data_IF_736637952409
#
_entry.id   IF_736637952409
#
_cell.length_a   1.000
_cell.length_b   1.000
_cell.length_c   1.000
_cell.angle_alpha   90.00
_cell.angle_beta   90.00
_cell.angle_gamma   90.00
#
_symmetry.space_group_name_H-M   'P 1'
#
loop_
_entity.id
_entity.type
_entity.pdbx_description
1 polymer ?
#
# COMPACT_ATOMS: atom_id res chain seq x y z
N UNK A 1 16.94 -4.90 -8.37
CA UNK A 1 15.57 -4.32 -7.79
C UNK A 1 15.75 -3.22 -8.29
N UNK A 2 14.66 -2.81 -9.54
CA UNK A 2 15.03 -1.46 -10.12
C UNK A 2 14.02 -0.76 -8.89
N UNK A 3 14.68 0.36 -8.38
CA UNK A 3 13.66 1.27 -7.49
C UNK A 3 12.84 2.08 -8.59
N UNK A 4 11.95 2.32 -7.76
CA UNK A 4 10.24 2.71 -8.13
C UNK A 4 10.53 4.37 -8.55
N UNK A 5 11.70 5.07 -7.21
CA UNK A 5 11.68 6.57 -7.43
C UNK A 5 11.83 7.20 -8.79
N UNK A 6 12.65 6.57 -9.86
CA UNK A 6 12.73 7.44 -10.80
C UNK A 6 11.51 7.33 -12.05
N UNK A 7 11.05 6.37 -11.52
CA UNK A 7 9.67 6.57 -12.85
C UNK A 7 8.30 6.57 -12.41
N UNK A 8 8.54 7.41 -10.65
CA UNK A 8 7.36 8.51 -10.31
C UNK A 8 7.58 9.49 -10.90
N UNK A 9 6.39 10.34 -11.46
CA UNK A 9 5.90 11.66 -12.96
C UNK A 9 5.60 12.33 -11.56
N UNK A 10 5.90 13.31 -11.46
CA UNK A 10 5.22 14.55 -11.35
C UNK A 10 3.78 14.31 -11.70
N UNK A 11 2.86 15.07 -10.61
CA UNK A 11 1.19 14.76 -10.97
C UNK A 11 0.44 16.11 -10.10
N UNK A 12 -0.54 16.86 -10.61
CA UNK A 12 -1.14 17.60 -10.06
C UNK A 12 -2.87 17.25 -10.28
N UNK A 13 -3.72 16.79 -9.24
CA UNK A 13 -4.64 16.00 -9.46
C UNK A 13 -5.70 17.16 -8.17
N UNK A 14 -6.68 16.41 -8.27
CA UNK A 14 -7.93 16.77 -7.56
C UNK A 14 -7.77 16.52 -5.96
N UNK A 15 -7.41 15.06 -5.80
CA UNK A 15 -7.20 14.87 -4.07
C UNK A 15 -5.66 14.82 -3.71
N UNK A 16 -4.87 14.85 -4.53
CA UNK A 16 -3.08 15.12 -4.17
C UNK A 16 -2.45 15.21 -5.68
N UNK A 17 -1.30 15.87 -5.05
CA UNK A 17 -0.27 16.20 -5.79
C UNK A 17 1.15 14.99 -6.00
N UNK A 18 1.66 14.94 -6.75
CA UNK A 18 2.94 14.38 -6.21
C UNK A 18 4.35 15.33 -6.98
N UNK A 19 5.26 15.24 -6.08
CA UNK A 19 6.54 15.92 -6.55
C UNK A 19 7.96 15.69 -6.42
N UNK A 20 8.80 15.87 -6.47
CA UNK A 20 10.04 16.38 -5.82
C UNK A 20 10.73 17.12 -5.19
N UNK A 21 10.83 16.90 -3.90
CA UNK A 21 11.25 17.72 -2.83
C UNK A 21 12.60 18.51 -2.96
N UNK A 22 13.01 19.56 -1.99
CA UNK A 22 14.70 19.57 -2.64
C UNK A 22 15.78 18.80 -2.36
N UNK A 23 15.41 17.83 -2.21
CA UNK A 23 15.81 16.52 -1.28
C UNK A 23 16.34 15.71 -2.67
N UNK A 24 15.68 15.81 -3.70
CA UNK A 24 15.04 14.56 -4.61
C UNK A 24 14.06 13.79 -4.52
N UNK A 25 13.55 13.82 -3.32
CA UNK A 25 12.76 12.76 -2.70
C UNK A 25 11.61 13.07 -3.18
N UNK A 26 10.33 12.19 -3.75
CA UNK A 26 9.40 12.20 -4.38
C UNK A 26 8.06 12.30 -3.21
N UNK A 27 7.18 12.97 -3.08
CA UNK A 27 6.04 13.43 -2.32
C UNK A 27 5.27 13.57 -2.92
N UNK A 28 4.02 12.38 -2.15
CA UNK A 28 2.70 12.87 -2.70
C UNK A 28 2.13 13.13 -1.50
N UNK A 29 1.59 14.68 -1.40
CA UNK A 29 0.87 15.68 -0.84
C UNK A 29 -0.95 15.82 -1.21
N UNK A 30 -1.23 15.39 -0.08
CA UNK A 30 -3.10 15.40 -0.29
C UNK A 30 -3.64 16.73 -0.30
N UNK A 31 -4.36 17.18 -1.81
CA UNK A 31 -4.66 18.36 -1.29
C UNK A 31 -6.61 19.12 -0.93
N UNK A 32 -6.78 17.79 -0.42
CA UNK A 32 -8.45 18.18 -0.27
C UNK A 32 -8.54 18.18 1.79
N UNK A 33 -7.38 18.61 2.39
CA UNK A 33 -7.41 18.84 3.70
C UNK A 33 -8.40 18.99 4.73
N UNK A 34 -9.01 17.40 4.34
CA UNK A 34 -9.99 16.86 4.90
C UNK A 34 -9.42 16.02 6.29
N UNK A 35 -8.68 15.47 6.20
CA UNK A 35 -7.81 14.81 7.11
C UNK A 35 -6.94 15.49 8.10
N UNK A 36 -7.32 15.07 9.58
CA UNK A 36 -6.31 15.26 11.42
C UNK A 36 -5.10 14.78 10.44
N UNK A 37 -4.58 13.79 9.34
CA UNK A 37 -3.67 13.15 8.88
C UNK A 37 -2.55 14.23 8.33
N UNK A 38 -1.39 13.78 9.25
CA UNK A 38 -0.21 15.29 8.05
C UNK A 38 0.02 14.24 7.09
N UNK A 39 -0.73 14.18 5.90
CA UNK A 39 -0.08 12.87 4.52
C UNK A 39 0.90 13.41 4.05
N UNK A 40 1.29 14.99 4.13
CA UNK A 40 2.84 15.38 3.70
C UNK A 40 3.50 14.54 4.54
N UNK A 41 3.87 14.33 6.02
CA UNK A 41 4.57 13.89 6.67
C UNK A 41 4.83 12.15 6.29
N UNK A 42 2.98 11.44 6.59
CA UNK A 42 3.45 10.14 5.88
C UNK A 42 4.17 10.17 4.14
N UNK A 43 3.70 11.11 3.19
CA UNK A 43 4.58 10.74 1.94
C UNK A 43 5.54 10.79 2.35
N UNK A 44 6.54 12.07 3.04
CA UNK A 44 7.79 11.96 3.88
C UNK A 44 8.67 10.57 4.32
N UNK A 45 7.69 9.82 4.99
CA UNK A 45 8.24 8.62 5.64
C UNK A 45 8.16 7.68 4.74
N UNK A 46 7.12 7.51 3.82
CA UNK A 46 7.19 6.90 2.83
C UNK A 46 8.08 6.88 1.95
N UNK A 47 8.28 8.20 1.62
CA UNK A 47 9.15 8.31 0.52
C UNK A 47 10.91 8.38 1.03
N UNK A 48 11.44 9.44 2.45
CA UNK A 48 12.49 8.85 2.77
C UNK A 48 12.33 7.93 3.43
N UNK A 49 12.04 7.25 3.47
CA UNK A 49 12.19 5.71 3.91
C UNK A 49 12.40 4.52 2.58
N UNK A 50 11.93 5.04 1.38
CA UNK A 50 12.04 4.61 0.42
C UNK A 50 13.48 3.99 -0.03
N UNK A 51 14.46 5.07 0.16
CA UNK A 51 15.64 4.58 0.17
C UNK A 51 16.40 3.11 1.16
N UNK A 52 15.75 3.50 2.13
CA UNK A 52 15.37 2.18 3.85
C UNK A 52 14.13 1.56 3.75
N UNK A 53 13.21 2.05 3.16
CA UNK A 53 12.15 0.95 2.93
C UNK A 53 12.29 -0.26 2.16
N UNK A 54 13.07 -0.28 0.81
CA UNK A 54 13.67 -1.17 0.40
C UNK A 54 14.03 -2.20 0.99
N UNK A 55 15.41 -1.57 1.53
CA UNK A 55 16.00 -2.59 2.43
C UNK A 55 14.99 -3.04 3.56
N UNK A 56 14.22 -2.25 4.55
CA UNK A 56 13.27 -2.92 5.65
C UNK A 56 12.43 -3.55 5.02
N UNK A 57 11.40 -3.47 4.05
CA UNK A 57 10.61 -4.47 2.97
C UNK A 57 11.09 -5.51 2.66
N UNK A 58 12.28 -5.33 1.96
CA UNK A 58 13.00 -6.23 1.58
C UNK A 58 13.81 -7.33 2.40
N UNK A 59 14.17 -6.75 3.93
CA UNK A 59 14.59 -7.51 4.68
C UNK A 59 13.03 -8.18 5.60
N UNK A 60 12.18 -7.81 5.93
CA UNK A 60 11.19 -8.10 6.45
C UNK A 60 10.14 -9.44 5.46
N UNK A 61 10.39 -9.21 4.22
CA UNK A 61 9.58 -10.02 3.18
C UNK A 61 10.85 -11.35 2.22
N UNK A 62 11.80 -10.97 2.79
CA UNK A 62 12.89 -11.71 2.40
C UNK A 62 13.24 -13.00 3.37
N UNK A 63 12.52 -14.16 2.89
CA UNK A 63 12.79 -15.62 3.65
C UNK A 63 11.13 -15.90 3.79
N UNK A 64 10.27 -15.36 3.72
CA UNK A 64 8.78 -15.71 3.12
C UNK A 64 8.27 -16.25 2.24
N UNK A 65 7.89 -17.27 2.27
CA UNK A 65 7.17 -18.03 0.59
C UNK A 65 5.27 -17.28 1.17
N UNK A 66 5.04 -16.55 0.00
CA UNK A 66 3.37 -16.04 0.21
C UNK A 66 3.23 -16.18 -1.61
N UNK A 67 2.28 -16.80 -1.59
CA UNK A 67 1.85 -17.27 -2.78
C UNK A 67 0.46 -16.22 -3.12
N UNK A 68 -0.21 -16.00 -2.57
CA UNK A 68 -1.20 -15.01 -2.25
C UNK A 68 -1.35 -14.25 -1.33
N UNK A 69 -1.55 -12.86 -1.80
CA UNK A 69 -1.60 -11.64 -0.81
C UNK A 69 -2.51 -10.59 -0.89
N UNK A 70 -3.18 -10.35 0.07
CA UNK A 70 -4.15 -9.33 0.23
C UNK A 70 -3.61 -7.85 0.73
N UNK A 71 -3.51 -6.94 -0.13
CA UNK A 71 -2.99 -4.91 0.76
C UNK A 71 -4.00 -4.65 0.81
N UNK A 72 -4.45 -3.73 1.67
CA UNK A 72 -5.27 -2.36 2.03
C UNK A 72 -4.76 -1.62 1.83
N UNK A 73 -5.07 -0.40 0.93
CA UNK A 73 -4.18 0.67 0.57
C UNK A 73 -2.90 0.56 -0.49
N UNK A 74 -2.87 1.23 -1.45
CA UNK A 74 -2.08 1.15 -2.79
C UNK A 74 -1.37 2.51 -2.57
N UNK A 75 -1.37 3.58 -2.12
CA UNK A 75 -0.36 4.59 -1.77
C UNK A 75 0.65 4.38 -3.04
N UNK A 76 2.01 4.70 -3.45
CA UNK A 76 2.97 4.83 -4.17
C UNK A 76 2.83 3.37 -5.24
N UNK A 77 2.04 2.22 -4.21
CA UNK A 77 2.23 0.63 -4.59
C UNK A 77 4.04 0.18 -4.68
N UNK A 78 4.17 0.81 -3.36
CA UNK A 78 5.83 0.51 -2.81
C UNK A 78 5.81 -1.39 -2.75
N UNK A 79 4.84 -1.34 -1.34
CA UNK A 79 4.91 -2.99 -1.29
C UNK A 79 4.38 -3.82 -1.77
N UNK A 80 3.24 -3.93 -2.91
CA UNK A 80 2.99 -5.02 -3.89
C UNK A 80 3.91 -5.12 -4.60
N UNK A 81 4.62 -4.02 -5.21
CA UNK A 81 5.80 -4.19 -6.33
C UNK A 81 7.16 -4.84 -5.69
N UNK A 82 7.08 -4.23 -4.25
CA UNK A 82 8.37 -4.90 -3.45
C UNK A 82 7.68 -6.65 -3.51
N UNK A 83 6.87 -6.84 -2.99
CA UNK A 83 6.64 -8.40 -2.83
C UNK A 83 6.17 -9.14 -4.02
N UNK A 84 5.97 -8.65 -5.30
CA UNK A 84 5.86 -9.41 -6.94
C UNK A 84 7.75 -9.56 -6.93
N UNK A 85 8.71 -8.69 -6.87
CA UNK A 85 9.63 -8.40 -7.46
C UNK A 85 10.48 -9.70 -6.29
N UNK A 86 10.33 -9.79 -4.72
CA UNK A 86 10.81 -10.55 -3.60
C UNK A 86 10.40 -11.72 -3.84
N UNK A 87 9.00 -12.13 -3.86
CA UNK A 87 7.98 -13.52 -3.52
C UNK A 87 7.81 -14.53 -4.22
N UNK A 88 7.79 -13.69 -5.85
CA UNK A 88 7.06 -14.47 -6.76
C UNK A 88 6.09 -15.12 -6.14
N UNK A 89 5.03 -13.46 -5.77
CA UNK A 89 3.51 -14.22 -5.45
C UNK A 89 2.88 -14.80 -6.75
N UNK A 90 2.42 -15.29 -6.53
CA UNK A 90 1.45 -15.68 -8.15
C UNK A 90 0.23 -15.13 -7.99
N UNK A 91 -0.09 -14.44 -7.07
CA UNK A 91 -1.40 -13.12 -6.87
C UNK A 91 -0.90 -12.19 -5.79
N UNK A 92 -0.99 -10.71 -6.07
CA UNK A 92 -1.45 -9.58 -5.37
C UNK A 92 -2.29 -8.69 -5.86
N UNK A 93 -3.28 -8.76 -4.67
CA UNK A 93 -4.80 -8.43 -4.75
C UNK A 93 -4.50 -6.79 -3.78
N UNK A 94 -4.53 -5.82 -4.69
CA UNK A 94 -4.94 -4.28 -3.73
C UNK A 94 -5.83 -3.94 -3.68
N UNK A 95 -6.42 -3.48 -2.39
CA UNK A 95 -7.27 -2.53 -2.16
C UNK A 95 -7.51 -1.13 -1.89
N UNK A 96 -7.76 -0.45 -2.87
CA UNK A 96 -7.32 1.16 -2.76
C UNK A 96 -9.00 1.98 -2.77
N UNK A 97 -9.37 2.87 -1.78
CA UNK A 97 -10.50 3.18 -2.19
C UNK A 97 -10.40 4.74 -2.90
N UNK A 98 -9.23 5.71 -3.42
CA UNK A 98 -8.81 6.57 -3.72
C UNK A 98 -8.85 6.16 -5.30
N UNK A 99 -10.18 6.82 -6.46
CA UNK A 99 -9.90 6.13 -8.07
C UNK A 99 -8.55 7.36 -8.50
N UNK A 100 -8.50 8.34 -7.67
CA UNK A 100 -7.48 8.92 -8.67
C UNK A 100 -5.70 8.50 -8.28
N UNK A 101 -5.52 7.88 -7.07
CA UNK A 101 -4.66 6.89 -6.28
C UNK A 101 -4.27 5.84 -7.50
N UNK A 102 -5.62 5.23 -8.05
CA UNK A 102 -5.26 3.63 -8.84
C UNK A 102 -5.09 4.55 -10.24
N UNK A 103 -5.68 5.94 -10.77
CA UNK A 103 -5.77 6.03 -12.24
C UNK A 103 -4.13 6.51 -12.02
N UNK A 104 -3.27 7.19 -11.09
CA UNK A 104 -1.59 7.49 -10.81
C UNK A 104 -0.90 6.45 -11.01
N UNK A 105 -1.23 5.58 -10.32
CA UNK A 105 0.00 3.95 -10.41
C UNK A 105 -0.35 3.60 -11.74
N UNK A 106 -1.51 3.46 -12.28
CA UNK A 106 -1.89 2.83 -13.70
C UNK A 106 -0.94 3.54 -14.71
N UNK A 107 -1.41 4.81 -14.72
CA UNK A 107 -0.49 5.70 -15.59
C UNK A 107 0.92 5.59 -15.48
N UNK A 108 1.38 5.56 -14.13
CA UNK A 108 2.95 5.85 -14.23
C UNK A 108 3.31 4.26 -14.31
N UNK A 109 2.83 3.28 -14.94
CA UNK A 109 3.10 1.98 -15.64
C UNK A 109 4.46 1.29 -14.83
N UNK A 110 4.70 1.54 -13.53
CA UNK A 110 5.73 1.12 -12.79
C UNK A 110 5.04 0.00 -11.91
N UNK A 111 4.02 -0.54 -11.94
CA UNK A 111 3.31 -1.47 -11.05
C UNK A 111 3.62 -3.27 -12.09
N UNK A 112 3.90 -4.36 -11.48
CA UNK A 112 4.07 -5.38 -12.13
C UNK A 112 2.90 -6.01 -12.56
N UNK A 113 2.59 -6.95 -13.98
CA UNK A 113 1.41 -6.76 -14.35
C UNK A 113 0.71 -8.19 -13.30
N UNK A 114 1.14 -8.57 -12.18
CA UNK A 114 0.73 -9.53 -11.42
C UNK A 114 -0.06 -8.96 -10.30
N UNK A 115 -0.37 -7.87 -10.07
CA UNK A 115 -0.69 -6.80 -9.03
C UNK A 115 -1.99 -6.72 -9.65
N UNK A 116 -3.04 -6.87 -9.15
CA UNK A 116 -4.62 -6.99 -9.13
C UNK A 116 -5.27 -5.88 -8.43
N UNK A 117 -5.47 -4.19 -8.89
CA UNK A 117 -6.37 -3.43 -7.92
C UNK A 117 -7.58 -3.75 -7.99
N UNK A 118 -7.86 -3.47 -7.28
CA UNK A 118 -9.36 -3.23 -7.20
C UNK A 118 -10.13 -2.13 -6.02
N UNK A 119 -11.26 -1.76 -6.74
CA UNK A 119 -11.46 -0.23 -6.39
C UNK A 119 -12.62 -0.62 -5.04
N UNK A 120 -12.91 -0.58 -3.58
CA UNK A 120 -13.57 -0.73 -3.47
C UNK A 120 -12.99 0.10 -1.51
N UNK A 121 -14.07 0.11 -0.88
CA UNK A 121 -13.58 0.56 0.83
C UNK A 121 -12.94 -0.77 1.48
N UNK A 122 -12.01 -0.89 2.52
CA UNK A 122 -11.58 -2.10 2.69
C UNK A 122 -12.67 -2.83 3.94
N UNK A 123 -13.35 -2.14 4.09
CA UNK A 123 -14.11 -1.73 5.17
C UNK A 123 -15.70 -2.71 4.76
N UNK A 124 -15.63 -2.53 3.44
CA UNK A 124 -17.07 -3.06 2.54
C UNK A 124 -16.09 -3.99 1.78
N UNK A 125 -15.35 -4.35 1.43
CA UNK A 125 -14.57 -5.36 0.61
C UNK A 125 -14.91 -6.95 1.36
N UNK A 126 -15.36 -7.14 0.18
CA UNK A 126 -16.11 -9.52 0.50
C UNK A 126 -15.21 -10.19 -0.65
N UNK A 127 -14.47 -11.33 -0.06
CA UNK A 127 -14.17 -11.93 -1.32
C UNK A 127 -14.21 -13.48 -0.55
N UNK A 128 -14.00 -14.85 -1.32
CA UNK A 128 -13.87 -15.88 -0.81
C UNK A 128 -12.79 -16.67 -1.16
N UNK A 129 -11.72 -15.78 -1.97
CA UNK A 129 -10.49 -15.84 -2.02
C UNK A 129 -9.82 -15.95 -0.09
N UNK A 130 -8.31 -17.20 -0.38
CA UNK A 130 -8.21 -17.32 0.87
C UNK A 130 -6.18 -17.07 0.57
N UNK A 131 -6.17 -15.74 1.42
CA UNK A 131 -4.82 -15.63 1.06
C UNK A 131 -3.50 -16.31 2.10
N UNK A 132 -2.48 -16.06 2.08
CA UNK A 132 -1.15 -16.46 2.96
C UNK A 132 -0.91 -14.98 3.89
N UNK A 133 -0.66 -13.89 3.63
CA UNK A 133 -0.17 -12.51 3.67
C UNK A 133 -1.63 -11.30 3.82
N UNK A 134 -2.08 -11.20 4.79
CA UNK A 134 -3.09 -9.85 4.39
C UNK A 134 -2.04 -8.63 5.57
N UNK A 135 -2.39 -7.70 4.61
CA UNK A 135 -1.48 -6.38 4.89
C UNK A 135 -2.57 -5.07 5.06
N UNK A 136 -2.54 -4.67 6.16
CA UNK A 136 -3.26 -2.99 6.42
C UNK A 136 -2.41 -2.14 6.52
N UNK A 137 -2.44 -1.57 5.24
CA UNK A 137 -1.43 -0.18 4.90
C UNK A 137 -2.40 0.77 4.22
N UNK A 138 -3.72 1.15 5.23
CA UNK A 138 -4.37 2.65 5.04
C UNK A 138 -3.69 3.17 5.78
N UNK A 139 -3.76 4.57 4.62
CA UNK A 139 -3.10 5.53 5.65
C UNK A 139 -4.65 5.82 6.30
N UNK A 140 -4.24 6.13 7.92
CA UNK A 140 -4.97 6.32 8.37
C UNK A 140 -4.01 6.99 9.72
N UNK A 141 -4.46 8.51 9.80
CA UNK A 141 -3.86 8.85 11.58
C UNK A 141 -4.25 8.32 12.72
N UNK A 142 -3.31 7.48 13.18
CA UNK A 142 -3.32 6.82 14.59
C UNK A 142 -4.63 7.47 15.41
N UNK A 143 -5.04 8.62 15.28
CA UNK A 143 -6.45 9.27 15.72
C UNK A 143 -7.39 9.18 15.41
N UNK A 144 -7.82 8.70 13.78
CA UNK A 144 -8.85 8.15 12.96
C UNK A 144 -9.49 6.99 13.19
N UNK A 145 -8.19 5.80 13.93
CA UNK A 145 -8.81 4.51 13.92
C UNK A 145 -8.61 4.25 15.37
N UNK A 146 -9.69 3.25 15.39
CA UNK A 146 -10.19 3.14 16.87
C UNK A 146 -9.54 1.82 17.15
N UNK A 147 -8.94 1.23 18.18
CA UNK A 147 -9.23 -0.22 18.13
C UNK A 147 -10.62 -1.18 18.23
N UNK A 148 -11.63 -0.40 17.94
CA UNK A 148 -12.39 -1.36 17.54
C UNK A 148 -12.56 -1.23 16.06
N UNK A 149 -12.30 0.11 15.15
CA UNK A 149 -12.08 -0.41 13.48
C UNK A 149 -11.11 -1.28 13.06
N UNK A 150 -9.89 -1.70 13.89
CA UNK A 150 -9.26 -2.62 13.83
C UNK A 150 -9.06 -4.23 14.07
N UNK A 151 -10.37 -4.02 15.19
CA UNK A 151 -10.67 -5.40 15.29
C UNK A 151 -11.86 -5.29 14.72
N UNK A 152 -12.49 -4.72 13.79
CA UNK A 152 -13.78 -5.26 13.52
C UNK A 152 -13.00 -5.73 11.71
N UNK A 153 -11.73 -4.68 10.96
CA UNK A 153 -11.45 -5.67 10.20
C UNK A 153 -10.46 -6.52 10.22
N UNK A 154 -10.15 -7.08 11.08
CA UNK A 154 -9.53 -8.49 12.06
C UNK A 154 -10.44 -9.04 11.64
N UNK A 155 -11.56 -9.31 12.04
CA UNK A 155 -12.58 -10.16 12.49
C UNK A 155 -13.39 -10.48 10.96
N UNK A 156 -13.39 -9.43 10.54
CA UNK A 156 -13.44 -9.70 8.71
C UNK A 156 -12.73 -10.07 7.55
N UNK A 157 -11.64 -10.11 8.02
CA UNK A 157 -10.13 -10.49 7.08
C UNK A 157 -9.77 -12.01 7.81
N UNK A 158 -9.78 -11.60 9.21
CA UNK A 158 -9.48 -13.52 9.31
C UNK A 158 -9.86 -15.06 8.77
N UNK A 159 -10.97 -14.77 8.76
CA UNK A 159 -11.63 -15.61 7.50
C UNK A 159 -10.78 -16.01 6.54
N UNK A 160 -10.67 -14.94 5.68
CA UNK A 160 -9.44 -14.78 4.66
C UNK A 160 -7.89 -15.24 4.72
N UNK A 161 -7.66 -15.79 5.78
CA UNK A 161 -6.11 -16.34 6.11
C UNK A 161 -6.15 -17.61 6.05
N UNK A 162 -5.52 -17.69 5.31
CA UNK A 162 -4.78 -19.29 5.48
C UNK A 162 -4.22 -20.00 6.21
N UNK A 163 -4.52 -21.23 6.48
CA UNK A 163 -4.07 -22.15 7.58
C UNK A 163 -2.51 -21.93 7.59
N UNK A 164 -1.81 -21.30 8.58
CA UNK A 164 -0.46 -20.77 8.87
C UNK A 164 -0.03 -19.22 7.83
N UNK A 165 -0.81 -18.76 7.56
CA UNK A 165 -0.76 -17.49 7.22
C UNK A 165 -0.78 -16.04 8.28
N UNK A 166 -0.81 -15.15 7.91
CA UNK A 166 -0.57 -13.99 8.66
C UNK A 166 -1.41 -12.68 8.39
N UNK A 167 -1.66 -11.77 9.26
CA UNK A 167 -2.40 -10.58 9.12
C UNK A 167 -1.11 -9.69 9.53
N UNK A 168 -0.97 -8.63 8.92
CA UNK A 168 0.36 -7.81 9.35
C UNK A 168 -0.68 -5.94 9.38
N UNK A 169 -0.04 -5.35 10.08
CA UNK A 169 -0.74 -3.83 10.26
C UNK A 169 0.52 -3.10 10.63
N UNK A 170 1.04 -2.62 9.48
CA UNK A 170 1.82 -1.35 10.03
C UNK A 170 1.40 -0.49 10.85
N UNK A 171 2.46 -0.57 11.78
CA UNK A 171 2.55 0.42 13.12
C UNK A 171 2.83 1.62 12.85
#
# INVERSE_FOLDING_TARGET
>A
MKFIDSDLQDYIGTNFSVSKNNQGITEMTFLNGTSLFNKTNYAKIMLGQCTDCDYLYKGFFEGFIYDKVLIAGLGFGLIPQTLSEVNNCSKIDVVEIDQEVIDYNISSGHLNSDIVIIKSDIFEYTTNEKYDLIIIDTIWDESEMTDEDYGLLESRLLPNINTGGALYVPI
#
